data_IF_435997632748
#
_entry.id   IF_435997632748
#
_cell.length_a   1.000
_cell.length_b   1.000
_cell.length_c   1.000
_cell.angle_alpha   90.00
_cell.angle_beta   90.00
_cell.angle_gamma   90.00
#
_symmetry.space_group_name_H-M   'P 1'
#
loop_
_entity.id
_entity.type
_entity.pdbx_description
1 polymer ?
#
# COMPACT_ATOMS: atom_id res chain seq x y z
N UNK A 1 -9.39 0.75 48.88
CA UNK A 1 -10.13 1.78 49.93
C UNK A 1 -10.77 2.51 48.40
N UNK A 2 -11.45 3.31 48.63
CA UNK A 2 -12.62 3.72 47.00
C UNK A 2 -12.24 4.30 46.31
N UNK A 3 -10.58 4.91 46.07
CA UNK A 3 -10.45 4.98 44.88
C UNK A 3 -9.26 4.89 44.28
N UNK A 4 -9.16 3.11 44.53
CA UNK A 4 -8.26 2.41 43.88
C UNK A 4 -8.64 2.21 42.75
N UNK A 5 -9.39 2.01 41.97
CA UNK A 5 -9.19 2.14 40.71
C UNK A 5 -8.94 2.85 40.12
N UNK A 6 -9.77 4.76 40.39
CA UNK A 6 -8.86 5.52 39.75
C UNK A 6 -7.41 5.73 39.95
N UNK A 7 -7.03 5.02 40.53
CA UNK A 7 -5.13 5.48 41.04
C UNK A 7 -4.55 4.11 40.05
N UNK A 8 -5.72 3.04 39.97
CA UNK A 8 -5.36 2.11 39.15
C UNK A 8 -5.25 2.21 37.36
N UNK A 9 -6.21 3.09 37.03
CA UNK A 9 -5.90 3.52 35.54
C UNK A 9 -5.02 4.67 35.41
N UNK A 10 -4.41 5.47 36.49
CA UNK A 10 -3.30 6.67 36.38
C UNK A 10 -2.40 5.50 36.36
N UNK A 11 -2.20 5.25 36.96
CA UNK A 11 -0.87 3.71 36.79
C UNK A 11 -0.64 3.03 35.44
N UNK A 12 -1.94 2.19 35.03
CA UNK A 12 -2.30 1.69 33.67
C UNK A 12 -1.67 2.71 32.66
N UNK A 13 -2.08 3.68 32.50
CA UNK A 13 -1.75 4.86 31.45
C UNK A 13 -0.71 5.43 31.62
N UNK A 14 -0.08 5.64 32.83
CA UNK A 14 1.48 6.01 32.85
C UNK A 14 2.54 4.85 32.15
N UNK A 15 2.06 3.80 32.55
CA UNK A 15 3.02 2.76 32.55
C UNK A 15 3.00 2.00 31.21
N UNK A 16 4.52 0.71 31.28
CA UNK A 16 4.51 -0.06 30.30
C UNK A 16 3.91 -1.57 30.78
N UNK A 17 3.47 -2.53 29.54
CA UNK A 17 3.03 -3.52 29.21
C UNK A 17 2.44 -4.10 30.44
N UNK A 18 3.69 -4.70 31.51
CA UNK A 18 4.02 -5.68 32.28
C UNK A 18 2.74 -4.66 33.93
N UNK A 19 3.10 -3.54 33.49
CA UNK A 19 2.12 -2.84 34.77
C UNK A 19 0.83 -3.14 34.84
N UNK A 20 0.47 -3.53 33.43
CA UNK A 20 -1.15 -3.15 32.74
C UNK A 20 -1.59 -4.46 33.16
N UNK A 21 -0.95 -5.55 32.66
CA UNK A 21 -1.59 -7.08 33.40
C UNK A 21 -1.20 -6.83 34.71
N UNK A 22 -0.07 -6.69 35.46
CA UNK A 22 -0.34 -6.96 36.60
C UNK A 22 -1.58 -6.36 37.73
N UNK A 23 -1.84 -5.06 37.46
CA UNK A 23 -2.72 -4.16 37.97
C UNK A 23 -3.95 -4.41 37.54
N UNK A 24 -4.42 -5.23 36.33
CA UNK A 24 -5.70 -5.94 35.87
C UNK A 24 -5.92 -7.47 36.92
N UNK A 25 -4.50 -8.09 36.92
CA UNK A 25 -4.58 -9.35 37.32
C UNK A 25 -4.87 -8.94 39.59
N UNK A 26 -4.15 -8.06 39.97
CA UNK A 26 -4.51 -7.88 41.16
C UNK A 26 -6.08 -7.56 41.61
N UNK A 27 -6.70 -6.34 41.05
CA UNK A 27 -7.57 -6.19 41.08
C UNK A 27 -8.74 -7.13 40.53
N UNK A 28 -8.64 -8.35 39.85
CA UNK A 28 -9.65 -9.48 39.83
C UNK A 28 -9.11 -10.27 40.77
N UNK A 29 -8.36 -10.67 41.33
CA UNK A 29 -8.14 -11.50 42.32
C UNK A 29 -8.56 -10.63 43.71
N UNK A 30 -8.49 -9.41 43.65
CA UNK A 30 -9.01 -8.57 44.83
C UNK A 30 -10.51 -8.50 44.68
N UNK A 31 -11.60 -9.51 43.79
CA UNK A 31 -12.74 -8.90 43.60
C UNK A 31 -13.54 -8.20 42.94
N UNK A 32 -12.66 -7.12 42.31
CA UNK A 32 -13.06 -5.76 41.94
C UNK A 32 -12.74 -5.67 40.57
N UNK A 33 -13.34 -6.43 39.97
CA UNK A 33 -13.41 -6.91 38.08
C UNK A 33 -14.13 -6.27 37.51
N UNK A 34 -15.96 -5.83 38.04
CA UNK A 34 -16.55 -5.28 37.81
C UNK A 34 -16.11 -3.02 37.63
N UNK A 35 -15.70 -3.13 38.62
CA UNK A 35 -14.71 -1.71 39.15
C UNK A 35 -13.85 -1.43 37.46
N UNK A 36 -12.82 -2.24 37.48
CA UNK A 36 -11.67 -2.46 36.17
C UNK A 36 -12.78 -2.80 34.92
N UNK A 37 -13.28 -3.33 34.72
CA UNK A 37 -14.82 -3.01 33.24
C UNK A 37 -14.99 -1.94 33.22
N UNK A 38 -16.24 -1.10 34.24
CA UNK A 38 -16.87 -0.28 34.37
C UNK A 38 -15.96 1.19 33.50
N UNK A 39 -14.11 0.73 34.48
CA UNK A 39 -13.05 1.99 34.22
C UNK A 39 -12.88 1.36 32.50
N UNK A 40 -12.62 0.07 31.80
CA UNK A 40 -12.22 0.17 30.50
C UNK A 40 -12.94 0.27 29.65
N UNK A 41 -14.29 0.23 30.11
CA UNK A 41 -15.22 0.39 29.02
C UNK A 41 -15.20 2.00 28.74
N UNK A 42 -15.41 2.68 29.79
CA UNK A 42 -14.97 4.18 29.84
C UNK A 42 -14.10 4.82 29.02
N UNK A 43 -12.66 3.88 29.20
CA UNK A 43 -11.66 4.53 28.27
C UNK A 43 -11.68 4.32 26.72
N UNK A 44 -12.28 3.16 26.73
CA UNK A 44 -12.45 3.00 24.94
C UNK A 44 -13.01 3.43 24.58
N UNK A 45 -14.87 4.02 25.16
CA UNK A 45 -16.18 4.67 24.72
C UNK A 45 -15.47 6.16 24.46
N UNK A 46 -14.23 6.80 25.62
CA UNK A 46 -14.20 8.21 25.50
C UNK A 46 -12.88 8.01 24.81
N UNK A 47 -12.21 7.38 24.02
CA UNK A 47 -10.75 6.84 23.20
C UNK A 47 -9.59 7.20 23.88
N UNK A 48 -9.52 6.89 25.39
CA UNK A 48 -8.83 7.40 25.78
C UNK A 48 -7.61 6.26 26.70
N UNK A 49 -8.14 5.06 26.16
CA UNK A 49 -7.31 4.12 26.40
C UNK A 49 -6.04 3.85 25.73
N UNK A 50 -4.69 3.78 26.61
CA UNK A 50 -3.14 3.55 25.77
C UNK A 50 -3.11 2.45 25.20
N UNK A 51 -2.21 2.22 24.44
CA UNK A 51 -1.65 0.82 23.50
C UNK A 51 -1.75 -0.01 24.36
N UNK A 52 -0.80 0.04 25.34
CA UNK A 52 -0.50 -1.46 26.35
C UNK A 52 -1.80 -1.89 26.49
N UNK A 53 -2.91 -1.05 27.31
CA UNK A 53 -4.28 -1.51 27.43
C UNK A 53 -4.52 -1.77 26.69
N UNK A 54 -4.94 -1.97 25.42
CA UNK A 54 -5.59 -2.02 23.85
C UNK A 54 -4.88 -3.66 23.55
N UNK A 55 -3.57 -3.70 23.70
CA UNK A 55 -3.10 -4.79 23.42
C UNK A 55 -3.61 -5.83 24.16
N UNK A 56 -3.07 -5.38 25.88
CA UNK A 56 -3.50 -6.56 26.68
C UNK A 56 -4.79 -6.93 26.78
N UNK A 57 -5.72 -5.75 26.49
CA UNK A 57 -7.77 -6.25 26.56
C UNK A 57 -7.89 -7.20 25.18
N UNK A 58 -6.74 -7.16 23.83
CA UNK A 58 -7.33 -8.05 22.91
C UNK A 58 -6.01 -9.41 23.15
N UNK A 59 -5.77 -9.14 23.59
CA UNK A 59 -5.17 -10.67 24.39
C UNK A 59 -6.03 -11.89 25.24
N UNK A 60 -6.43 -11.09 25.93
CA UNK A 60 -7.38 -10.95 27.39
C UNK A 60 -8.83 -11.51 26.88
N UNK A 61 -9.05 -11.77 25.86
CA UNK A 61 -10.78 -11.43 25.17
C UNK A 61 -11.28 -12.42 25.35
N UNK A 62 -10.81 -13.62 26.11
CA UNK A 62 -11.98 -14.89 26.89
C UNK A 62 -12.43 -14.49 28.14
N UNK A 63 -11.49 -13.63 28.66
CA UNK A 63 -11.67 -13.70 30.01
C UNK A 63 -12.68 -11.88 30.15
N UNK A 64 -12.42 -10.90 29.19
CA UNK A 64 -12.96 -10.01 28.70
C UNK A 64 -13.73 -9.87 27.64
N UNK A 65 -14.44 -10.60 27.18
CA UNK A 65 -15.42 -10.75 25.80
C UNK A 65 -16.16 -9.47 25.56
N UNK A 66 -17.35 -9.12 27.27
CA UNK A 66 -17.90 -8.04 26.77
C UNK A 66 -17.53 -6.47 26.41
N UNK A 67 -16.11 -6.74 26.71
CA UNK A 67 -15.56 -4.98 26.09
C UNK A 67 -15.05 -5.28 24.55
N UNK A 68 -15.26 -7.16 24.03
CA UNK A 68 -14.40 -6.80 22.77
C UNK A 68 -15.86 -6.68 21.72
N UNK A 69 -16.13 -5.25 21.62
CA UNK A 69 -17.11 -4.30 20.80
C UNK A 69 -16.01 -3.96 19.58
N UNK A 70 -16.90 -3.40 18.69
CA UNK A 70 -16.88 -2.48 17.52
C UNK A 70 -16.07 -1.52 18.55
N UNK A 71 -16.45 -0.46 19.39
CA UNK A 71 -16.02 0.62 20.35
C UNK A 71 -14.51 0.33 20.60
N UNK A 72 -14.07 -1.23 21.00
CA UNK A 72 -12.66 -1.72 21.10
C UNK A 72 -12.01 -1.50 19.64
N UNK A 73 -12.27 -1.69 18.78
CA UNK A 73 -11.43 -1.08 17.09
C UNK A 73 -11.54 0.68 17.14
N UNK A 74 -12.12 1.18 17.01
CA UNK A 74 -12.51 2.46 17.16
C UNK A 74 -11.44 2.89 18.15
N UNK A 75 -11.20 2.61 19.73
CA UNK A 75 -10.29 2.83 20.76
C UNK A 75 -8.65 2.62 19.85
N UNK A 76 -8.40 1.31 19.31
CA UNK A 76 -7.53 1.13 18.99
C UNK A 76 -7.13 2.04 17.77
N UNK A 77 -7.83 2.36 16.61
CA UNK A 77 -7.49 2.98 15.12
C UNK A 77 -6.84 4.43 16.23
N UNK A 78 -7.90 5.35 17.02
CA UNK A 78 -7.76 6.64 17.45
C UNK A 78 -6.34 6.68 18.61
N UNK A 79 -6.22 5.40 18.60
CA UNK A 79 -4.59 5.16 20.21
C UNK A 79 -3.33 5.39 19.22
N UNK A 80 -3.95 4.71 17.89
CA UNK A 80 -2.64 4.31 16.41
C UNK A 80 -2.55 5.91 15.48
N UNK A 81 -3.67 6.86 15.51
CA UNK A 81 -3.72 8.36 15.02
C UNK A 81 -2.87 9.24 16.21
N UNK A 82 -3.21 9.04 17.55
CA UNK A 82 -1.89 9.59 18.56
C UNK A 82 -0.70 9.53 18.13
N UNK A 83 -0.56 7.95 17.92
CA UNK A 83 0.84 7.72 17.55
C UNK A 83 1.59 8.10 16.57
N UNK A 84 0.78 7.98 15.32
CA UNK A 84 1.39 8.60 14.50
C UNK A 84 2.12 10.06 14.71
N UNK A 85 1.89 10.66 15.54
CA UNK A 85 2.33 12.09 15.25
C UNK A 85 3.47 12.18 16.68
N UNK A 86 3.96 10.79 17.00
CA UNK A 86 4.91 10.62 17.94
C UNK A 86 6.35 9.49 17.55
N UNK A 87 6.50 9.33 16.92
CA UNK A 87 7.34 7.87 16.63
C UNK A 87 7.73 8.05 14.76
N UNK A 88 9.08 7.87 14.76
CA UNK A 88 9.71 7.84 13.35
C UNK A 88 10.14 6.63 12.68
N UNK A 89 8.78 6.03 11.96
CA UNK A 89 8.92 5.64 10.70
C UNK A 89 8.96 3.84 10.66
N UNK A 90 8.43 3.67 11.69
CA UNK A 90 8.20 2.05 12.23
C UNK A 90 6.95 1.70 13.00
N UNK A 91 6.27 0.43 11.87
CA UNK A 91 5.07 0.22 12.63
C UNK A 91 4.71 -0.04 13.85
N UNK A 92 4.01 0.45 15.32
CA UNK A 92 3.79 0.33 16.53
C UNK A 92 3.06 -0.98 17.32
N UNK A 93 3.91 -1.29 18.50
CA UNK A 93 3.15 -2.52 18.76
C UNK A 93 1.72 -2.61 18.71
N UNK A 94 0.89 -1.85 18.78
CA UNK A 94 -0.63 -1.91 18.43
C UNK A 94 -0.58 -2.03 16.86
N UNK A 95 -0.36 -1.24 15.97
CA UNK A 95 -0.45 -1.59 15.03
C UNK A 95 -0.15 -3.28 14.83
N UNK A 96 0.74 -3.79 14.92
CA UNK A 96 1.52 -5.13 15.25
C UNK A 96 0.50 -6.02 15.66
N UNK A 97 -0.36 -5.76 16.58
CA UNK A 97 -1.28 -6.50 17.17
C UNK A 97 -2.62 -6.72 16.53
N UNK A 98 -2.76 -5.82 16.05
CA UNK A 98 -4.03 -5.55 15.34
C UNK A 98 -4.01 -6.78 14.45
N UNK A 99 -2.51 -6.50 13.76
CA UNK A 99 -2.71 -7.01 12.11
C UNK A 99 -2.35 -8.55 12.35
N UNK A 100 -1.49 -8.75 12.51
CA UNK A 100 -1.03 -10.20 13.36
C UNK A 100 -2.33 -11.21 14.22
N UNK A 101 -2.76 -10.41 15.08
CA UNK A 101 -4.12 -11.50 15.41
C UNK A 101 -5.24 -11.59 14.22
N UNK A 102 -5.77 -12.59 13.88
CA UNK A 102 -6.38 -12.72 12.57
C UNK A 102 -7.84 -13.17 12.93
N UNK A 103 -7.88 -13.32 14.41
CA UNK A 103 -9.39 -13.77 15.25
C UNK A 103 -10.03 -12.57 15.93
N UNK A 104 -8.82 -11.41 16.15
CA UNK A 104 -9.19 -10.17 16.93
C UNK A 104 -10.95 -9.23 16.31
N UNK A 105 -10.84 -8.86 14.53
CA UNK A 105 -12.01 -8.49 14.47
C UNK A 105 -12.87 -9.62 14.15
N UNK A 106 -13.02 -10.84 13.74
CA UNK A 106 -13.92 -12.14 14.20
C UNK A 106 -14.99 -11.92 15.02
N UNK A 107 -13.81 -11.65 16.46
CA UNK A 107 -14.48 -11.60 17.97
C UNK A 107 -15.04 -10.47 17.74
N UNK A 108 -14.42 -9.54 17.84
CA UNK A 108 -15.25 -8.06 17.41
C UNK A 108 -16.96 -7.73 17.04
N UNK A 109 -16.85 -8.67 15.82
CA UNK A 109 -17.78 -8.37 15.41
C UNK A 109 -19.14 -9.84 15.15
N UNK A 110 -18.67 -10.40 16.00
CA UNK A 110 -19.30 -11.73 16.00
C UNK A 110 -20.93 -12.19 16.51
N UNK A 111 -21.55 -10.69 16.98
CA UNK A 111 -22.57 -10.25 17.50
C UNK A 111 -22.91 -9.19 17.43
N UNK A 112 -22.91 -8.42 16.10
CA UNK A 112 -22.73 -7.51 16.16
C UNK A 112 -23.78 -6.96 14.67
N UNK A 113 -24.36 -6.08 14.70
CA UNK A 113 -25.74 -5.90 13.36
C UNK A 113 -25.20 -5.82 12.25
N UNK A 114 -25.39 -6.15 10.92
CA UNK A 114 -24.96 -6.10 9.72
C UNK A 114 -24.43 -4.18 9.05
N UNK A 115 -25.37 -3.81 9.83
CA UNK A 115 -25.17 -2.08 9.63
C UNK A 115 -23.97 -1.50 10.36
N UNK A 116 -23.46 -1.77 11.39
CA UNK A 116 -22.61 -1.47 12.17
C UNK A 116 -21.12 -2.17 11.72
N UNK A 117 -21.33 -3.38 11.32
CA UNK A 117 -19.78 -3.99 10.13
C UNK A 117 -19.78 -2.93 9.04
N UNK A 118 -20.63 -2.95 8.35
CA UNK A 118 -20.79 -2.22 6.65
C UNK A 118 -20.38 -0.93 7.51
N UNK A 119 -20.34 -0.21 8.29
CA UNK A 119 -20.33 1.36 8.41
C UNK A 119 -18.61 1.53 9.06
N UNK A 120 -18.24 0.34 10.15
CA UNK A 120 -16.69 0.08 10.43
C UNK A 120 -15.73 -0.46 8.88
N UNK A 121 -16.80 -1.44 7.99
CA UNK A 121 -16.03 -1.06 6.74
C UNK A 121 -16.05 -0.26 5.91
N UNK A 122 -16.89 0.74 5.98
CA UNK A 122 -16.56 2.24 5.23
C UNK A 122 -15.51 2.95 5.78
N UNK A 123 -15.57 3.21 7.10
CA UNK A 123 -14.73 4.04 8.11
C UNK A 123 -13.31 3.32 7.54
N UNK A 124 -13.07 1.89 7.63
CA UNK A 124 -11.87 1.15 7.41
C UNK A 124 -10.70 1.66 6.30
N UNK A 125 -11.90 1.36 4.84
CA UNK A 125 -11.49 1.90 3.63
C UNK A 125 -11.06 3.25 3.33
N UNK A 126 -11.18 4.15 4.15
CA UNK A 126 -11.44 5.86 4.14
C UNK A 126 -10.21 6.10 5.30
N UNK A 127 -9.58 4.98 6.19
CA UNK A 127 -8.60 5.18 6.75
C UNK A 127 -7.60 5.81 6.41
N UNK A 128 -6.16 6.41 6.55
CA UNK A 128 -5.05 6.85 6.04
C UNK A 128 -4.20 5.56 7.44
N UNK A 129 -4.26 5.43 7.85
CA UNK A 129 -4.01 4.54 8.73
C UNK A 129 -2.88 3.60 8.35
N UNK A 130 -3.56 2.72 7.45
CA UNK A 130 -3.28 1.38 6.92
C UNK A 130 -2.82 1.44 5.10
N UNK A 131 -1.78 0.89 5.05
CA UNK A 131 -1.44 0.50 3.16
C UNK A 131 -2.65 -0.09 3.12
N UNK A 132 -2.79 -0.51 1.52
CA UNK A 132 -4.02 -1.10 0.74
C UNK A 132 -4.06 -2.19 0.96
N UNK A 133 -2.92 -3.21 0.87
CA UNK A 133 -2.97 -4.40 1.22
C UNK A 133 -3.46 -4.79 2.82
N UNK A 134 -2.78 -4.18 4.44
CA UNK A 134 -3.43 -4.03 5.29
C UNK A 134 -4.85 -3.45 5.55
N UNK A 135 -5.39 -3.02 4.91
CA UNK A 135 -6.94 -2.73 4.66
C UNK A 135 -7.82 -3.73 4.20
N UNK A 136 -7.29 -4.22 3.05
CA UNK A 136 -7.76 -5.44 2.59
C UNK A 136 -7.47 -6.62 3.32
N UNK A 137 -6.74 -6.92 4.08
CA UNK A 137 -6.77 -8.14 5.16
C UNK A 137 -7.38 -7.91 6.29
N UNK A 138 -8.22 -6.28 6.57
CA UNK A 138 -8.86 -6.26 7.24
C UNK A 138 -10.18 -6.66 7.42
N UNK A 139 -10.32 -5.62 6.38
CA UNK A 139 -12.11 -5.86 5.82
C UNK A 139 -12.64 -7.22 5.43
N UNK A 140 -11.42 -8.25 4.82
CA UNK A 140 -11.40 -9.76 4.94
C UNK A 140 -11.49 -10.12 5.93
N UNK A 141 -11.15 -10.13 6.55
CA UNK A 141 -11.58 -10.57 8.13
C UNK A 141 -13.01 -10.14 8.66
N UNK A 142 -13.72 -9.42 8.55
CA UNK A 142 -15.05 -8.67 8.79
C UNK A 142 -15.84 -9.57 7.57
N UNK A 143 -15.50 -9.87 6.57
CA UNK A 143 -16.03 -10.68 5.53
C UNK A 143 -16.40 -11.73 5.61
N UNK A 144 -15.49 -12.66 5.98
CA UNK A 144 -15.61 -13.71 7.02
C UNK A 144 -16.52 -13.95 7.97
N UNK A 145 -17.25 -13.30 9.14
CA UNK A 145 -18.13 -12.78 9.57
C UNK A 145 -19.64 -12.37 9.15
N UNK A 146 -19.37 -11.77 7.85
CA UNK A 146 -20.50 -11.45 6.86
C UNK A 146 -20.07 -11.19 5.65
N UNK A 147 -20.55 -13.05 5.40
CA UNK A 147 -20.48 -13.01 3.41
C UNK A 147 -20.99 -11.96 2.57
N UNK A 148 -22.13 -11.58 3.12
CA UNK A 148 -23.01 -10.36 2.24
C UNK A 148 -22.88 -9.66 2.34
N UNK A 149 -21.65 -8.80 2.73
CA UNK A 149 -20.61 -7.45 2.60
C UNK A 149 -19.54 -7.69 1.55
N UNK A 150 -19.02 -9.22 1.19
CA UNK A 150 -17.96 -9.40 0.19
C UNK A 150 -18.01 -8.52 -1.20
N UNK A 151 -19.46 -7.52 -1.79
CA UNK A 151 -19.44 -6.96 -2.74
C UNK A 151 -18.65 -5.44 -2.49
N UNK A 152 -18.54 -5.22 -1.04
CA UNK A 152 -17.85 -4.01 -0.20
C UNK A 152 -16.10 -3.81 -0.60
N UNK A 153 -15.73 -5.15 -0.58
CA UNK A 153 -14.79 -4.96 -1.09
C UNK A 153 -14.59 -5.83 -2.60
N UNK A 154 -15.54 -6.43 -3.03
CA UNK A 154 -15.34 -6.55 -4.72
C UNK A 154 -15.19 -5.59 -5.36
N UNK A 155 -15.49 -4.30 -4.96
CA UNK A 155 -14.90 -3.09 -5.76
C UNK A 155 -13.45 -2.96 -5.47
N UNK A 156 -13.13 -3.85 -4.97
CA UNK A 156 -11.55 -4.19 -4.75
C UNK A 156 -11.00 -5.01 -4.80
N UNK A 157 -11.81 -6.57 -5.09
CA UNK A 157 -11.78 -7.64 -5.85
C UNK A 157 -11.61 -7.94 -7.49
N UNK A 158 -12.01 -6.66 -8.06
CA UNK A 158 -11.37 -6.43 -9.55
C UNK A 158 -10.21 -5.61 -9.72
N UNK A 159 -9.05 -5.44 -8.64
CA UNK A 159 -7.99 -6.01 -8.75
C UNK A 159 -7.58 -7.15 -8.33
N UNK A 160 -8.24 -8.73 -9.49
CA UNK A 160 -7.71 -9.82 -9.28
C UNK A 160 -6.67 -9.85 -10.54
N UNK A 161 -5.03 -9.63 -10.07
CA UNK A 161 -3.80 -9.71 -10.39
C UNK A 161 -4.36 -8.08 -11.34
N UNK A 162 -3.57 -6.82 -10.90
CA UNK A 162 -2.89 -5.85 -11.68
C UNK A 162 -2.08 -6.55 -11.97
N UNK A 163 -2.53 -6.76 -13.85
CA UNK A 163 -1.31 -7.13 -15.00
C UNK A 163 -0.19 -6.86 -14.47
N UNK A 164 0.75 -7.38 -14.60
CA UNK A 164 1.86 -7.31 -14.10
C UNK A 164 2.25 -6.41 -14.59
N UNK A 165 3.13 -5.12 -14.21
CA UNK A 165 3.44 -3.55 -14.77
C UNK A 165 4.43 -3.92 -15.65
N UNK A 166 4.26 -4.46 -16.95
CA UNK A 166 5.15 -4.99 -17.84
C UNK A 166 5.97 -3.98 -18.40
N UNK A 167 7.09 -3.90 -18.40
CA UNK A 167 8.71 -2.82 -19.29
C UNK A 167 9.32 -3.75 -19.31
N UNK A 168 10.23 -3.18 -20.14
CA UNK A 168 11.32 -3.57 -21.06
C UNK A 168 12.24 -3.98 -19.95
N UNK A 169 13.21 -4.55 -19.68
CA UNK A 169 14.72 -5.00 -19.20
C UNK A 169 15.43 -4.02 -18.76
N UNK A 170 15.62 -3.32 -19.97
CA UNK A 170 16.24 -2.23 -20.14
C UNK A 170 15.84 -1.22 -19.29
N UNK A 171 14.41 -0.89 -18.85
CA UNK A 171 14.12 0.51 -18.18
C UNK A 171 14.20 -0.47 -16.49
N UNK A 172 13.51 -2.08 -16.47
CA UNK A 172 13.76 -2.05 -15.24
C UNK A 172 15.06 -2.20 -14.53
N UNK A 173 16.34 -2.34 -15.39
CA UNK A 173 17.91 -2.19 -15.10
C UNK A 173 17.86 -0.57 -14.30
N UNK A 174 17.71 0.33 -15.56
CA UNK A 174 17.60 1.73 -14.99
C UNK A 174 17.31 1.90 -13.88
N UNK A 175 15.79 1.82 -13.45
CA UNK A 175 15.00 1.82 -12.00
C UNK A 175 15.45 0.93 -11.18
N UNK A 176 16.29 0.05 -10.95
CA UNK A 176 16.93 -1.02 -10.09
C UNK A 176 18.30 -0.17 -9.97
N UNK A 177 19.46 0.24 -10.84
CA UNK A 177 20.11 1.69 -10.31
C UNK A 177 20.00 2.15 -9.70
N UNK A 178 18.66 3.17 -10.29
CA UNK A 178 18.63 4.27 -9.49
C UNK A 178 17.96 3.76 -8.06
N UNK A 179 17.28 2.72 -7.28
CA UNK A 179 17.03 2.19 -6.18
C UNK A 179 18.10 1.94 -5.67
N UNK A 180 19.30 1.48 -6.37
CA UNK A 180 20.78 0.95 -5.33
C UNK A 180 21.48 2.59 -5.38
N UNK A 181 21.02 3.75 -5.97
CA UNK A 181 22.19 4.90 -6.21
C UNK A 181 21.21 5.49 -4.57
N UNK A 182 19.97 5.71 -4.82
CA UNK A 182 19.23 6.02 -3.94
C UNK A 182 19.64 5.47 -2.32
N UNK A 183 20.06 4.17 -2.06
CA UNK A 183 20.16 3.46 -1.11
C UNK A 183 21.42 3.36 -0.29
N UNK A 184 23.13 3.30 -1.59
CA UNK A 184 23.70 3.12 -1.08
C UNK A 184 24.07 4.78 -1.25
N UNK A 185 23.93 5.60 -1.58
CA UNK A 185 24.99 6.81 -1.88
C UNK A 185 24.00 7.79 -1.46
N UNK A 186 23.17 8.23 -1.72
CA UNK A 186 22.30 9.16 -1.64
C UNK A 186 21.86 9.42 -0.14
N UNK A 187 21.02 8.59 0.50
CA UNK A 187 20.34 8.41 1.80
C UNK A 187 21.44 8.59 2.61
N UNK A 188 22.43 7.53 3.19
CA UNK A 188 24.27 7.62 3.66
C UNK A 188 24.53 8.62 3.65
N UNK A 189 24.84 9.65 2.53
CA UNK A 189 25.00 11.32 2.52
C UNK A 189 24.39 12.08 2.94
N UNK A 190 23.18 12.44 2.57
CA UNK A 190 22.26 13.10 3.44
C UNK A 190 22.45 13.02 4.71
N UNK A 191 21.93 11.62 5.56
CA UNK A 191 22.59 11.40 6.70
C UNK A 191 23.98 12.10 7.58
N UNK A 192 24.90 11.29 7.18
CA UNK A 192 26.38 12.71 7.38
C UNK A 192 25.90 14.09 6.98
N UNK A 193 25.41 14.91 6.18
CA UNK A 193 24.86 16.35 5.64
C UNK A 193 24.34 16.75 7.13
N UNK A 194 22.83 15.92 7.53
CA UNK A 194 22.52 15.87 8.26
C UNK A 194 23.27 15.80 10.45
N UNK A 195 24.49 15.28 10.54
CA UNK A 195 25.23 14.73 11.32
C UNK A 195 25.98 15.88 11.20
N UNK A 196 26.23 16.60 10.39
CA UNK A 196 27.73 17.45 10.11
C UNK A 196 26.36 19.00 10.37
N UNK A 197 25.36 19.39 9.67
CA UNK A 197 24.96 20.66 10.35
C UNK A 197 24.38 20.15 11.72
N UNK A 198 24.26 19.35 12.43
CA UNK A 198 23.82 18.94 14.01
C UNK A 198 24.71 19.77 14.91
N UNK A 199 26.00 19.63 14.92
CA UNK A 199 27.41 19.82 14.72
C UNK A 199 27.69 21.14 14.98
N UNK A 200 26.95 22.44 14.57
CA UNK A 200 27.12 23.59 13.98
C UNK A 200 26.48 24.34 15.36
N UNK A 201 25.63 23.65 16.47
CA UNK A 201 25.51 23.75 17.62
C UNK A 201 23.60 24.23 17.57
N UNK A 202 23.71 25.73 17.24
CA UNK A 202 22.19 25.99 17.07
C UNK A 202 21.17 25.93 16.16
N UNK A 203 20.52 24.52 16.50
CA UNK A 203 19.83 23.96 15.79
C UNK A 203 18.15 24.94 14.93
N UNK A 204 17.84 26.24 16.04
CA UNK A 204 16.28 26.53 15.75
C UNK A 204 17.05 27.19 14.44
N UNK A 205 17.70 27.88 14.40
CA UNK A 205 18.47 29.05 13.13
C UNK A 205 18.88 28.26 12.16
N UNK A 206 19.32 27.22 12.31
CA UNK A 206 20.32 26.57 11.22
C UNK A 206 19.79 25.36 10.02
N UNK A 207 19.84 26.71 9.06
CA UNK A 207 18.93 26.37 7.55
C UNK A 207 19.59 25.19 6.59
N UNK A 208 20.64 25.07 6.90
CA UNK A 208 21.03 23.61 6.38
C UNK A 208 20.43 22.51 7.24
N UNK A 209 20.57 21.98 8.25
CA UNK A 209 19.74 21.46 9.18
C UNK A 209 18.37 21.01 8.61
N UNK A 210 17.33 22.38 8.23
CA UNK A 210 16.13 22.34 8.24
C UNK A 210 16.34 21.63 6.61
N UNK A 211 16.63 22.06 5.81
CA UNK A 211 17.35 21.55 4.48
C UNK A 211 17.39 20.49 4.36
N UNK A 212 18.29 19.85 4.90
CA UNK A 212 18.80 18.97 5.02
C UNK A 212 17.97 17.56 5.71
N UNK A 213 17.09 17.66 6.92
CA UNK A 213 15.62 17.29 6.98
C UNK A 213 14.62 16.73 5.78
N UNK A 214 14.70 17.91 5.23
CA UNK A 214 13.25 17.80 4.04
C UNK A 214 13.93 17.11 2.76
N UNK A 215 15.06 17.11 2.61
CA UNK A 215 16.05 16.55 1.56
C UNK A 215 15.61 14.79 2.49
N UNK A 216 15.66 14.76 3.53
CA UNK A 216 15.87 13.13 4.06
C UNK A 216 14.39 12.32 3.83
N UNK A 217 13.09 13.23 3.56
CA UNK A 217 12.00 13.20 3.73
C UNK A 217 11.90 13.15 2.12
N UNK A 218 12.03 13.50 1.20
CA UNK A 218 11.93 13.70 -0.16
C UNK A 218 12.92 11.66 -0.27
N UNK A 219 13.87 12.15 -0.09
CA UNK A 219 14.84 10.44 -0.67
C UNK A 219 14.01 9.17 -0.16
N UNK A 220 13.60 9.44 1.47
CA UNK A 220 12.49 8.06 1.90
C UNK A 220 11.40 8.01 1.12
N UNK A 221 11.15 8.86 0.65
CA UNK A 221 9.12 9.10 -0.30
C UNK A 221 9.98 8.36 -1.51
N UNK A 222 10.72 8.71 -2.19
CA UNK A 222 11.34 8.04 -3.25
C UNK A 222 11.85 6.58 -3.48
N UNK A 223 12.26 7.00 -2.13
CA UNK A 223 12.86 5.18 -1.94
C UNK A 223 11.61 4.38 -2.17
N UNK A 224 10.63 4.29 -1.29
CA UNK A 224 9.35 3.75 -0.80
C UNK A 224 8.42 3.60 -2.25
N UNK A 225 8.81 4.70 -3.18
CA UNK A 225 7.96 4.66 -3.99
C UNK A 225 8.42 3.38 -5.30
N UNK A 226 9.67 3.88 -5.49
CA UNK A 226 10.82 3.01 -6.54
C UNK A 226 10.53 1.31 -5.85
N UNK A 227 10.68 1.59 -4.18
CA UNK A 227 10.53 -0.06 -4.05
C UNK A 227 9.38 -0.98 -4.46
N UNK A 228 8.07 -0.18 -4.33
CA UNK A 228 7.20 -0.60 -4.15
C UNK A 228 6.82 -0.91 -6.08
N UNK A 229 7.18 0.28 -6.90
CA UNK A 229 7.40 0.19 -7.98
C UNK A 229 8.21 -1.00 -8.88
N UNK A 230 8.94 -1.57 -8.03
CA UNK A 230 10.40 -2.24 -8.91
C UNK A 230 9.34 -3.92 -7.76
N UNK A 231 9.28 -4.00 -7.18
CA UNK A 231 7.92 -4.94 -6.72
C UNK A 231 7.11 -5.41 -7.62
N UNK A 232 6.04 -5.01 -8.33
CA UNK A 232 5.43 -5.04 -9.27
C UNK A 232 5.70 -5.00 -10.60
N UNK A 233 6.89 -4.60 -11.09
CA UNK A 233 7.37 -5.00 -12.16
C UNK A 233 7.71 -6.12 -12.71
N UNK A 234 7.20 -6.40 -14.31
CA UNK A 234 8.10 -7.56 -14.90
C UNK A 234 8.84 -7.09 -16.07
N UNK A 235 10.15 -7.29 -16.38
CA UNK A 235 10.40 -7.26 -17.46
C UNK A 235 10.01 -8.34 -18.72
N UNK A 236 10.47 -7.67 -19.61
CA UNK A 236 10.18 -8.51 -21.35
C UNK A 236 11.02 -8.02 -22.49
N UNK A 237 11.40 -8.59 -23.03
CA UNK A 237 12.22 -8.23 -24.16
C UNK A 237 11.32 -7.86 -25.25
N UNK A 238 9.88 -8.01 -25.17
CA UNK A 238 9.10 -7.78 -26.44
C UNK A 238 9.04 -8.60 -27.43
N UNK A 239 9.51 -9.88 -27.05
CA UNK A 239 9.79 -11.16 -28.59
C UNK A 239 8.77 -11.73 -28.53
N UNK A 240 8.39 -11.29 -30.22
CA UNK A 240 7.03 -12.49 -30.49
C UNK A 240 5.99 -11.83 -30.56
N UNK A 241 5.50 -10.25 -31.03
CA UNK A 241 4.24 -9.75 -29.98
C UNK A 241 2.97 -9.86 -30.90
N UNK A 242 1.87 -9.91 -30.70
CA UNK A 242 0.80 -10.38 -31.25
C UNK A 242 0.28 -8.92 -32.39
N UNK A 243 0.87 -9.64 -33.54
CA UNK A 243 0.49 -8.65 -34.57
C UNK A 243 -0.69 -8.33 -34.82
N UNK A 244 -1.86 -9.20 -34.65
CA UNK A 244 -3.02 -9.39 -35.39
C UNK A 244 -3.99 -7.82 -34.46
N UNK A 245 -3.48 -7.36 -33.26
CA UNK A 245 -3.61 -6.36 -33.04
C UNK A 245 -3.03 -5.03 -32.48
N UNK A 246 -3.14 -4.11 -31.92
CA UNK A 246 -2.07 -3.21 -31.41
C UNK A 246 -2.24 -3.56 -30.13
N UNK A 247 -0.84 -4.30 -29.62
CA UNK A 247 -0.45 -4.83 -28.40
C UNK A 247 0.75 -4.71 -27.91
N UNK A 248 1.48 -4.32 -26.65
CA UNK A 248 2.63 -3.86 -26.10
C UNK A 248 3.80 -4.81 -26.66
N UNK A 249 4.84 -4.22 -27.27
CA UNK A 249 5.53 -4.74 -28.18
C UNK A 249 5.82 -4.44 -29.86
N UNK A 250 4.08 -3.46 -30.35
CA UNK A 250 3.97 -3.13 -31.47
C UNK A 250 4.31 -1.68 -31.80
N UNK A 251 4.62 -1.62 -33.34
CA UNK A 251 4.64 -0.66 -34.19
C UNK A 251 3.56 -0.43 -34.59
N UNK A 252 2.55 0.84 -34.41
CA UNK A 252 1.65 0.76 -35.02
C UNK A 252 1.17 2.59 -35.71
N UNK A 253 1.21 2.30 -37.46
CA UNK A 253 0.82 3.26 -37.92
C UNK A 253 -0.65 3.88 -37.77
N UNK A 254 -0.95 4.93 -37.39
CA UNK A 254 -2.24 5.85 -37.82
C UNK A 254 -2.06 6.68 -38.72
N UNK A 255 -3.72 6.83 -39.41
CA UNK A 255 -3.33 8.16 -40.26
C UNK A 255 -4.76 8.63 -40.43
N UNK A 256 -4.77 10.40 -39.87
CA UNK A 256 -5.82 10.59 -39.85
C UNK A 256 -6.78 11.01 -40.71
N UNK A 257 -8.09 11.18 -40.51
CA UNK A 257 -9.74 10.76 -41.50
C UNK A 257 -9.16 11.97 -42.24
N UNK A 258 -9.44 13.15 -41.53
CA UNK A 258 -9.49 14.46 -42.13
C UNK A 258 -8.42 14.87 -43.26
N UNK A 259 -7.00 14.69 -42.56
CA UNK A 259 -6.06 14.95 -43.00
C UNK A 259 -5.12 14.19 -43.89
N UNK A 260 -5.28 12.74 -44.17
CA UNK A 260 -4.65 11.83 -44.48
C UNK A 260 -3.26 12.17 -44.06
N UNK A 261 -2.68 12.43 -42.93
CA UNK A 261 -1.23 12.46 -42.69
C UNK A 261 -1.31 11.14 -41.49
N UNK A 262 -0.61 10.61 -41.66
CA UNK A 262 0.15 8.86 -41.19
C UNK A 262 0.84 9.79 -39.81
N UNK A 263 1.08 8.93 -38.78
CA UNK A 263 2.12 9.32 -37.63
C UNK A 263 1.98 7.49 -37.00
N UNK A 264 3.46 7.44 -36.26
CA UNK A 264 3.80 5.77 -36.29
C UNK A 264 4.68 5.81 -34.88
N UNK A 265 3.93 5.22 -34.03
CA UNK A 265 4.13 4.71 -32.47
C UNK A 265 4.44 3.69 -32.45
N UNK A 266 5.30 3.30 -31.40
CA UNK A 266 5.88 2.23 -30.90
C UNK A 266 5.40 1.86 -29.67
N UNK A 267 4.61 0.99 -29.02
CA UNK A 267 3.79 0.98 -28.15
C UNK A 267 4.23 -0.19 -27.16
N UNK A 268 5.02 -0.10 -25.83
CA UNK A 268 6.16 -0.54 -25.15
C UNK A 268 5.43 -0.60 -23.63
N UNK A 269 6.37 -0.63 -22.62
CA UNK A 269 5.99 -0.99 -21.37
C UNK A 269 5.82 0.67 -21.10
N UNK A 270 5.69 0.25 -19.93
CA UNK A 270 5.04 1.46 -18.44
C UNK A 270 5.89 2.24 -18.80
N UNK A 271 7.23 1.93 -18.41
CA UNK A 271 8.40 2.91 -18.09
C UNK A 271 9.32 3.60 -19.57
N UNK A 272 9.20 2.63 -20.43
CA UNK A 272 9.77 2.70 -21.77
C UNK A 272 9.01 3.92 -22.62
N UNK A 273 8.20 4.90 -22.14
CA UNK A 273 7.89 6.08 -23.23
C UNK A 273 8.97 6.87 -23.12
N UNK A 274 9.25 7.39 -24.59
CA UNK A 274 9.99 8.32 -25.12
C UNK A 274 9.39 9.01 -25.89
N UNK A 275 8.76 10.14 -26.49
CA UNK A 275 8.13 11.02 -27.30
C UNK A 275 9.26 11.41 -27.90
N UNK A 276 10.55 11.74 -27.74
CA UNK A 276 11.08 12.14 -28.99
C UNK A 276 11.47 10.92 -30.11
N UNK A 277 11.12 9.68 -29.34
CA UNK A 277 11.37 8.60 -30.09
C UNK A 277 10.19 8.06 -30.93
N UNK A 278 9.21 8.64 -30.43
CA UNK A 278 7.79 8.19 -30.69
C UNK A 278 7.54 6.54 -30.33
N UNK A 279 8.23 6.41 -29.06
CA UNK A 279 7.45 5.23 -27.98
C UNK A 279 6.69 6.00 -26.93
N UNK A 280 5.72 5.18 -27.38
CA UNK A 280 4.52 5.36 -26.15
C UNK A 280 4.48 4.07 -24.93
N UNK A 281 4.42 4.70 -23.74
CA UNK A 281 3.81 3.83 -22.78
C UNK A 281 2.42 3.49 -23.27
N UNK A 282 1.91 2.22 -22.90
CA UNK A 282 1.09 1.36 -22.63
C UNK A 282 -0.32 1.87 -22.30
N UNK A 283 0.21 2.58 -21.10
CA UNK A 283 -0.31 3.45 -19.67
C UNK A 283 -0.83 4.79 -20.02
N UNK A 284 -0.31 5.53 -21.41
CA UNK A 284 -1.01 6.67 -21.39
C UNK A 284 -2.57 6.79 -22.42
N UNK A 285 -2.74 7.81 -22.71
CA UNK A 285 -3.98 8.18 -23.02
C UNK A 285 -3.63 7.25 -24.34
N UNK A 286 -3.00 8.08 -25.27
CA UNK A 286 -2.71 7.60 -26.55
C UNK A 286 -2.75 5.99 -26.59
N UNK A 287 -1.59 5.09 -25.62
CA UNK A 287 -1.31 3.98 -25.74
C UNK A 287 -2.52 3.13 -25.32
N UNK A 288 -3.43 3.60 -24.19
CA UNK A 288 -4.79 2.79 -23.81
C UNK A 288 -6.30 3.38 -25.42
N UNK A 289 -5.82 4.19 -26.06
CA UNK A 289 -6.84 4.18 -26.90
C UNK A 289 -6.36 3.50 -28.37
N UNK A 290 -4.93 2.97 -28.23
CA UNK A 290 -4.52 1.88 -28.91
C UNK A 290 -4.74 0.78 -29.00
N UNK A 291 -4.46 0.15 -28.13
CA UNK A 291 -4.44 -0.84 -27.45
C UNK A 291 -5.84 -1.58 -28.26
N UNK A 292 -5.68 -3.35 -28.52
CA UNK A 292 -6.60 -4.15 -29.29
C UNK A 292 -7.22 -3.87 -30.25
N UNK A 293 -7.04 -2.66 -30.46
CA UNK A 293 -7.57 -2.52 -32.24
C UNK A 293 -7.13 -2.85 -33.23
N UNK A 294 -8.01 -3.15 -34.20
CA UNK A 294 -7.26 -4.19 -35.51
C UNK A 294 -6.72 -3.43 -36.62
N UNK A 295 -6.26 -3.54 -37.90
CA UNK A 295 -5.88 -3.44 -39.14
C UNK A 295 -7.38 -2.92 -39.98
N UNK A 296 -7.26 -1.51 -39.76
CA UNK A 296 -8.53 -1.02 -40.21
C UNK A 296 -9.32 -0.15 -39.99
N UNK A 297 -9.83 -0.31 -38.28
CA UNK A 297 -10.58 -0.02 -37.16
C UNK A 297 -10.58 1.58 -36.93
N UNK A 298 -10.92 2.70 -36.73
CA UNK A 298 -11.15 4.08 -36.34
C UNK A 298 -11.21 4.47 -34.99
N UNK A 299 -9.98 4.87 -34.65
CA UNK A 299 -10.09 5.21 -33.28
C UNK A 299 -10.14 6.82 -32.67
N UNK A 300 -10.45 7.41 -31.63
CA UNK A 300 -10.29 8.22 -31.47
C UNK A 300 -9.14 9.17 -30.61
N UNK A 301 -7.93 9.93 -30.85
CA UNK A 301 -7.39 10.23 -29.95
C UNK A 301 -7.41 11.70 -29.75
N UNK A 302 -7.01 11.82 -28.11
CA UNK A 302 -7.47 12.99 -27.69
C UNK A 302 -5.81 14.00 -27.94
N UNK A 303 -6.07 15.11 -28.99
CA UNK A 303 -4.62 16.04 -29.00
C UNK A 303 -4.39 17.13 -28.19
N UNK A 304 -3.75 18.15 -27.37
CA UNK A 304 -3.86 19.02 -27.02
C UNK A 304 -5.22 20.13 -27.15
N UNK A 305 -5.53 20.01 -27.84
CA UNK A 305 -6.76 20.99 -28.88
C UNK A 305 -8.07 20.66 -29.11
N UNK A 306 -8.03 19.22 -29.66
CA UNK A 306 -9.09 19.04 -30.18
C UNK A 306 -9.19 17.18 -30.60
N UNK A 307 -10.19 16.23 -30.51
CA UNK A 307 -10.33 15.05 -30.40
C UNK A 307 -10.43 14.97 -32.46
N UNK A 308 -9.05 13.73 -32.41
CA UNK A 308 -9.50 13.73 -34.21
C UNK A 308 -9.46 12.37 -34.47
N UNK A 309 -9.63 11.59 -35.26
CA UNK A 309 -10.42 10.33 -36.02
C UNK A 309 -9.49 9.96 -36.58
N UNK A 310 -8.46 8.49 -36.18
CA UNK A 310 -8.05 7.93 -37.15
C UNK A 310 -7.78 6.71 -37.50
N UNK A 311 -7.11 6.12 -38.53
CA UNK A 311 -7.67 4.33 -39.03
C UNK A 311 -6.13 4.41 -38.76
N UNK A 312 -6.37 2.88 -38.37
CA UNK A 312 -5.18 1.77 -38.31
C UNK A 312 -4.81 1.45 -39.55
N UNK A 313 -3.48 1.81 -40.27
CA UNK A 313 -2.98 1.45 -40.92
C UNK A 313 -2.64 0.22 -41.53
N UNK A 314 -1.34 0.32 -40.50
CA UNK A 314 -0.43 -0.82 -39.90
C UNK A 314 -0.25 -1.52 -38.51
N UNK A 315 0.11 -2.61 -38.17
CA UNK A 315 0.88 -3.06 -36.96
C UNK A 315 1.65 -3.91 -37.25
N UNK A 316 2.72 -3.86 -36.52
CA UNK A 316 4.34 -4.27 -36.99
C UNK A 316 4.66 -4.85 -35.88
N UNK A 317 5.79 -5.80 -35.68
CA UNK A 317 6.28 -5.87 -34.24
C UNK A 317 7.80 -4.78 -34.30
N UNK A 318 7.39 -4.78 -33.30
CA UNK A 318 8.71 -3.89 -32.16
C UNK A 318 9.96 -4.78 -32.37
N UNK A 319 11.39 -4.30 -32.54
CA UNK A 319 12.14 -4.59 -32.24
C UNK A 319 12.24 -5.41 -30.69
N UNK A 320 12.94 -6.55 -30.85
CA UNK A 320 13.15 -6.83 -28.96
C UNK A 320 14.37 -6.10 -28.47
N UNK A 321 13.91 -5.97 -26.94
CA UNK A 321 15.14 -5.48 -26.16
C UNK A 321 16.12 -6.00 -26.06
N UNK A 322 17.76 -5.12 -26.29
CA UNK A 322 18.40 -6.04 -26.62
C UNK A 322 19.51 -6.10 -25.42
N UNK A 323 18.61 -6.01 -23.82
CA UNK A 323 19.40 -5.87 -22.56
C UNK A 323 19.70 -7.50 -22.32
N UNK A 324 20.69 -7.80 -22.01
CA UNK A 324 20.94 -9.56 -21.67
C UNK A 324 19.95 -9.59 -20.32
N UNK A 325 19.27 -10.31 -20.37
CA UNK A 325 18.48 -11.28 -19.35
C UNK A 325 19.47 -11.29 -18.52
N UNK A 326 19.42 -11.26 -17.47
CA UNK A 326 20.25 -11.76 -16.17
C UNK A 326 20.11 -13.15 -16.35
N UNK A 327 20.55 -14.15 -16.14
CA UNK A 327 20.52 -15.56 -16.38
C UNK A 327 19.90 -16.02 -14.84
N UNK A 328 19.16 -16.71 -15.04
CA UNK A 328 18.03 -17.19 -13.77
C UNK A 328 17.05 -17.02 -13.94
N UNK A 329 15.64 -16.76 -14.72
CA UNK A 329 14.09 -17.21 -13.94
C UNK A 329 14.01 -18.18 -14.87
N UNK A 330 13.43 -19.64 -14.76
CA UNK A 330 12.93 -20.27 -15.31
C UNK A 330 11.79 -19.85 -15.74
N UNK A 331 11.64 -20.58 -17.23
CA UNK A 331 9.98 -20.68 -18.13
C UNK A 331 8.99 -20.90 -17.28
N UNK A 332 8.19 -20.78 -17.11
CA UNK A 332 7.12 -21.66 -17.07
C UNK A 332 6.75 -22.98 -17.03
N UNK A 333 7.49 -23.37 -18.09
CA UNK A 333 7.84 -24.94 -18.59
C UNK A 333 8.47 -25.80 -17.70
N UNK A 334 9.33 -25.11 -17.10
CA UNK A 334 10.08 -25.84 -15.69
C UNK A 334 9.39 -26.10 -14.47
N UNK A 335 7.99 -25.12 -14.10
CA UNK A 335 7.23 -25.55 -12.75
C UNK A 335 6.17 -26.76 -13.17
N UNK A 336 5.95 -27.32 -13.67
CA UNK A 336 5.13 -28.02 -14.37
C UNK A 336 5.60 -29.28 -14.15
N UNK A 337 7.11 -29.34 -14.46
CA UNK A 337 7.76 -31.00 -14.75
C UNK A 337 7.50 -31.06 -13.26
N UNK A 338 8.14 -29.87 -12.05
CA UNK A 338 8.37 -30.47 -11.26
C UNK A 338 7.72 -31.08 -10.03
N UNK A 339 6.13 -30.98 -10.49
CA UNK A 339 4.90 -31.57 -9.73
C UNK A 339 4.39 -32.86 -10.26
N UNK A 340 5.24 -33.46 -11.01
CA UNK A 340 4.74 -34.25 -11.73
C UNK A 340 5.97 -35.68 -11.51
N UNK A 341 6.83 -35.91 -10.31
CA UNK A 341 8.22 -36.53 -10.02
C UNK A 341 7.60 -37.02 -8.54
#
# INVERSE_FOLDING_TARGET
GPRWAERALLLMEANQARVVTQIARILSEAGQAAELRTMLERSIREHSATSEMLIWLSSERKNWGELVTPDLLWAIIAALDREQHSTSGRASRLQRALVEDRQLLADIFKHVDISVARDAMRRLQLSPLFDELTKRSLLARIVKVYPELESMIAGVEAEEKTAPLVVSWSSLEKRKAEYEELVKVKIPENSREIALARSYGDLSENFEFKAAKQMQSVLTRRKAELEQMLHNARGTSFENPDTSRVSIGTIVTVRNVETNKEETYTILGAWDGDPDRHVISYQTAIGQALLGHEIGETVSLNTEHSTAEFVIASIQAAPADQTASAPGLPSESSVEAAVAE
#
